data_IF_044433180120
#
_entry.id   IF_044433180120
#
_cell.length_a   1.000
_cell.length_b   1.000
_cell.length_c   1.000
_cell.angle_alpha   90.00
_cell.angle_beta   90.00
_cell.angle_gamma   90.00
#
_symmetry.space_group_name_H-M   'P 1'
#
loop_
_entity.id
_entity.type
_entity.pdbx_description
1 polymer ?
#
# COMPACT_ATOMS: atom_id res chain seq x y z
N UNK A 1 5.22 -22.39 7.57
CA UNK A 1 5.74 -21.97 6.16
C UNK A 1 5.48 -22.49 5.06
N UNK A 2 5.23 -21.72 4.01
CA UNK A 2 4.72 -21.67 3.04
C UNK A 2 5.78 -21.79 1.43
N UNK A 3 6.06 -21.91 0.78
CA UNK A 3 6.81 -21.50 -0.40
C UNK A 3 5.82 -21.52 -2.03
N UNK A 4 5.78 -20.37 -2.61
CA UNK A 4 4.82 -20.11 -3.48
C UNK A 4 5.40 -19.31 -4.99
N UNK A 5 5.59 -19.31 -6.17
CA UNK A 5 5.47 -17.99 -7.05
C UNK A 5 4.88 -16.70 -7.16
N UNK A 6 5.42 -15.97 -6.90
CA UNK A 6 4.23 -15.20 -7.27
C UNK A 6 4.23 -14.21 -8.78
N UNK A 7 3.44 -13.62 -9.24
CA UNK A 7 3.38 -12.62 -10.56
C UNK A 7 4.40 -11.71 -10.85
N UNK A 8 5.13 -11.79 -9.95
CA UNK A 8 6.51 -10.46 -9.86
C UNK A 8 7.15 -11.54 -10.20
N UNK A 9 7.36 -12.76 -10.63
CA UNK A 9 8.31 -13.28 -11.02
C UNK A 9 9.35 -13.85 -9.62
N UNK A 10 8.78 -13.58 -8.69
CA UNK A 10 9.79 -13.66 -7.40
C UNK A 10 9.26 -15.24 -6.51
N UNK A 11 9.43 -15.50 -5.67
CA UNK A 11 9.14 -16.17 -4.46
C UNK A 11 8.50 -15.35 -3.43
N UNK A 12 6.96 -15.89 -2.99
CA UNK A 12 6.79 -15.40 -1.78
C UNK A 12 6.49 -16.70 -0.50
N UNK A 13 6.94 -16.52 0.61
CA UNK A 13 6.89 -16.90 1.42
C UNK A 13 5.69 -16.33 2.60
N UNK A 14 4.73 -18.04 2.83
CA UNK A 14 4.04 -17.99 3.23
C UNK A 14 4.01 -17.96 4.83
N UNK A 15 3.75 -17.23 6.26
CA UNK A 15 3.73 -17.32 7.12
C UNK A 15 2.58 -16.84 7.83
N UNK A 16 2.12 -18.40 9.11
CA UNK A 16 1.12 -18.51 9.66
C UNK A 16 1.61 -18.72 11.21
N UNK A 17 0.31 -18.12 12.05
CA UNK A 17 0.36 -18.72 13.40
C UNK A 17 1.14 -19.83 14.06
N UNK A 18 1.93 -19.52 14.71
CA UNK A 18 3.00 -20.68 14.73
C UNK A 18 4.49 -21.01 14.50
N UNK A 19 4.39 -20.36 13.12
CA UNK A 19 6.03 -20.17 12.29
C UNK A 19 6.76 -19.72 12.94
N UNK A 20 8.17 -20.29 12.68
CA UNK A 20 9.07 -18.99 13.18
C UNK A 20 9.91 -18.47 12.21
N UNK A 21 9.87 -17.08 12.96
CA UNK A 21 10.63 -16.27 11.68
C UNK A 21 12.32 -16.30 11.95
N UNK A 22 12.92 -17.08 12.83
CA UNK A 22 14.56 -17.50 12.55
C UNK A 22 14.45 -18.43 11.85
N UNK A 23 13.23 -19.27 11.26
CA UNK A 23 13.51 -20.34 10.37
C UNK A 23 13.48 -19.67 8.57
N UNK A 24 13.09 -18.38 8.45
CA UNK A 24 13.17 -17.94 7.56
C UNK A 24 14.42 -18.15 6.72
N UNK A 25 14.47 -18.35 5.40
CA UNK A 25 15.73 -19.23 4.42
C UNK A 25 16.26 -17.34 4.47
N UNK A 26 17.62 -17.81 3.97
CA UNK A 26 18.66 -16.14 3.95
C UNK A 26 18.18 -15.06 3.05
N UNK A 27 17.48 -15.82 2.15
CA UNK A 27 17.26 -15.05 0.66
C UNK A 27 16.12 -14.20 1.13
N UNK A 28 15.30 -14.16 2.25
CA UNK A 28 14.49 -13.12 2.89
C UNK A 28 13.92 -12.50 3.81
N UNK A 29 15.89 -12.80 4.59
CA UNK A 29 15.81 -12.27 5.83
C UNK A 29 15.93 -10.52 6.22
N UNK A 30 16.25 -10.27 5.28
CA UNK A 30 16.90 -8.61 5.00
C UNK A 30 14.94 -8.14 5.25
N UNK A 31 14.24 -8.77 4.80
CA UNK A 31 12.71 -8.43 4.86
C UNK A 31 12.18 -8.30 6.24
N UNK A 32 12.65 -9.43 7.34
CA UNK A 32 12.05 -9.40 8.42
C UNK A 32 12.68 -8.09 9.62
N UNK A 33 12.21 -7.26 9.47
CA UNK A 33 12.91 -5.87 10.15
C UNK A 33 12.21 -6.36 11.79
N UNK A 34 12.81 -5.16 12.72
CA UNK A 34 11.91 -4.79 13.87
C UNK A 34 10.68 -5.09 14.08
N UNK A 35 10.15 -4.25 13.46
CA UNK A 35 8.65 -3.68 13.25
C UNK A 35 8.12 -5.19 12.92
N UNK A 36 8.70 -5.83 11.75
CA UNK A 36 7.93 -7.23 11.47
C UNK A 36 7.82 -7.99 12.24
N UNK A 37 9.09 -8.25 12.90
CA UNK A 37 8.68 -9.20 14.13
C UNK A 37 8.44 -8.93 15.37
N UNK A 38 7.93 -7.25 15.50
CA UNK A 38 7.03 -7.17 16.57
C UNK A 38 5.63 -7.52 16.10
N UNK A 39 5.17 -7.09 15.01
CA UNK A 39 4.00 -7.45 14.91
C UNK A 39 3.53 -8.70 14.41
N UNK A 40 4.61 -9.66 13.89
CA UNK A 40 4.22 -10.82 13.83
C UNK A 40 3.97 -11.72 15.18
N UNK A 41 4.49 -11.07 16.39
CA UNK A 41 4.08 -11.63 17.66
C UNK A 41 2.84 -11.14 18.11
N UNK A 42 2.46 -10.05 17.77
CA UNK A 42 0.87 -9.80 18.28
C UNK A 42 0.14 -9.16 16.92
N UNK A 43 -0.13 -9.67 16.41
CA UNK A 43 -0.28 -9.09 14.63
C UNK A 43 -1.74 -8.40 15.19
N UNK A 44 -2.74 -8.63 15.63
CA UNK A 44 -4.17 -7.82 16.18
C UNK A 44 -3.78 -6.91 17.14
N UNK A 45 -2.60 -6.69 18.08
CA UNK A 45 -2.20 -5.75 19.05
C UNK A 45 -1.73 -4.50 17.99
N UNK A 46 -0.95 -4.81 17.27
CA UNK A 46 0.04 -4.11 16.17
C UNK A 46 -1.64 -3.29 15.39
N UNK A 47 -1.78 -3.64 14.92
CA UNK A 47 -3.01 -2.97 13.72
C UNK A 47 -4.11 -2.76 14.40
N UNK A 48 -4.16 -3.24 16.16
CA UNK A 48 -5.35 -2.41 16.55
C UNK A 48 -4.54 -0.85 17.23
N UNK A 49 -3.58 -1.13 17.60
CA UNK A 49 -2.54 -0.13 18.32
C UNK A 49 -2.78 1.24 16.98
N UNK A 50 -2.32 0.33 16.09
CA UNK A 50 -2.35 1.75 14.24
C UNK A 50 -3.89 2.19 13.95
N UNK A 51 -4.67 1.15 14.21
CA UNK A 51 -6.22 2.01 14.34
C UNK A 51 -6.56 2.93 15.45
N UNK A 52 -5.77 2.66 16.18
CA UNK A 52 -6.22 3.77 17.26
C UNK A 52 -5.07 5.06 17.03
N UNK A 53 -4.09 5.10 16.45
CA UNK A 53 -3.09 6.47 16.55
C UNK A 53 -3.85 7.10 14.82
N UNK A 54 -4.32 6.40 13.33
CA UNK A 54 -4.66 6.91 12.71
C UNK A 54 -5.82 7.99 13.01
N UNK A 55 -5.80 8.96 12.13
CA UNK A 55 -6.77 10.21 12.78
C UNK A 55 -7.70 9.88 11.05
N UNK A 56 -7.40 9.39 10.00
CA UNK A 56 -8.28 9.09 8.96
C UNK A 56 -9.44 8.03 9.39
N UNK A 57 -10.60 8.26 9.08
CA UNK A 57 -12.01 7.68 9.61
C UNK A 57 -11.69 6.42 9.29
N UNK A 58 -11.74 5.89 8.16
CA UNK A 58 -11.99 5.23 6.78
C UNK A 58 -11.18 3.68 7.28
N UNK A 59 -9.49 4.47 7.53
CA UNK A 59 -8.52 3.47 7.33
C UNK A 59 -8.74 2.98 8.72
N UNK A 60 -8.86 4.05 9.86
CA UNK A 60 -9.16 3.38 11.39
C UNK A 60 -10.60 2.23 10.92
N UNK A 61 -11.49 2.48 10.58
CA UNK A 61 -12.37 1.70 10.46
C UNK A 61 -12.27 0.06 9.58
N UNK A 62 -10.93 0.38 8.60
CA UNK A 62 -10.87 -0.89 7.91
C UNK A 62 -10.27 -1.51 8.78
N UNK A 63 -9.24 -1.25 9.72
CA UNK A 63 -8.22 -1.54 10.25
C UNK A 63 -9.26 -2.40 11.22
N UNK A 64 -10.01 -1.86 12.08
CA UNK A 64 -10.97 -2.64 12.89
C UNK A 64 -11.73 -3.82 12.46
N UNK A 65 -12.16 -3.70 11.14
CA UNK A 65 -12.63 -4.81 10.92
C UNK A 65 -11.60 -5.51 10.50
N UNK A 66 -10.52 -5.30 10.27
CA UNK A 66 -9.32 -6.36 9.88
C UNK A 66 -8.86 -7.53 10.98
N UNK A 67 -8.70 -6.54 12.15
CA UNK A 67 -8.14 -7.15 13.20
C UNK A 67 -9.14 -8.08 14.12
N UNK A 68 -11.03 -7.64 13.41
CA UNK A 68 -11.87 -8.00 14.00
C UNK A 68 -12.29 -9.53 14.55
N UNK A 69 -11.44 -10.72 12.87
CA UNK A 69 -11.41 -11.48 13.83
C UNK A 69 -10.85 -12.05 12.16
N UNK A 70 -10.60 -13.27 11.82
CA UNK A 70 -10.19 -14.08 10.60
C UNK A 70 -8.44 -14.57 11.21
N UNK A 71 -8.28 -15.44 10.12
CA UNK A 71 -6.48 -15.84 9.99
C UNK A 71 -5.80 -15.02 9.14
N UNK A 72 -4.58 -14.65 9.99
CA UNK A 72 -3.89 -13.48 8.95
C UNK A 72 -2.36 -14.29 8.43
N UNK A 73 -2.02 -14.41 7.55
CA UNK A 73 -0.69 -14.58 7.23
C UNK A 73 0.25 -13.22 7.07
N UNK A 74 1.75 -13.62 6.97
CA UNK A 74 2.68 -12.72 6.90
C UNK A 74 3.09 -13.51 5.21
N UNK A 75 3.06 -12.57 4.17
CA UNK A 75 3.33 -12.54 3.08
C UNK A 75 5.35 -11.77 3.30
N UNK A 76 6.50 -12.71 2.59
CA UNK A 76 7.58 -12.20 2.27
C UNK A 76 7.92 -12.30 1.44
N UNK A 77 7.72 -11.26 0.48
CA UNK A 77 7.51 -12.11 -0.83
C UNK A 77 9.14 -11.06 -1.87
N UNK A 78 10.03 -11.82 -2.49
CA UNK A 78 11.05 -11.20 -3.51
C UNK A 78 10.27 -10.91 -4.80
N UNK A 79 10.07 -9.78 -5.36
CA UNK A 79 9.73 -9.35 -7.00
C UNK A 79 10.51 -8.76 -7.89
N UNK A 80 10.66 -9.15 -8.97
CA UNK A 80 11.29 -9.00 -10.31
C UNK A 80 10.93 -7.80 -11.42
N UNK A 81 9.76 -7.46 -10.74
CA UNK A 81 9.03 -6.26 -12.12
C UNK A 81 9.80 -5.85 -12.63
N UNK A 82 10.85 -4.69 -11.97
CA UNK A 82 12.14 -3.87 -12.92
C UNK A 82 12.93 -4.25 -12.14
N UNK A 83 12.95 -3.85 -10.66
CA UNK A 83 13.96 -4.32 -9.66
C UNK A 83 13.82 -5.00 -8.89
N UNK A 84 15.10 -5.89 -8.02
CA UNK A 84 14.45 -7.15 -6.87
C UNK A 84 14.24 -5.89 -6.04
N UNK A 85 12.65 -6.25 -5.40
CA UNK A 85 12.00 -5.44 -4.32
C UNK A 85 11.88 -6.71 -3.54
N UNK A 86 11.86 -6.30 -2.16
CA UNK A 86 11.51 -6.91 -0.82
C UNK A 86 10.07 -6.41 0.07
N UNK A 87 9.28 -7.56 -0.26
CA UNK A 87 7.85 -6.47 0.64
C UNK A 87 7.60 -7.50 1.43
N UNK A 88 7.35 -7.13 3.00
CA UNK A 88 7.02 -7.97 3.75
C UNK A 88 5.15 -6.97 4.18
N UNK A 89 4.20 -7.96 4.16
CA UNK A 89 3.20 -7.61 4.16
C UNK A 89 2.08 -8.58 4.90
N UNK A 90 1.13 -8.36 6.11
CA UNK A 90 0.08 -9.20 6.53
C UNK A 90 -0.96 -8.83 5.92
N UNK A 91 -1.84 -10.43 5.87
CA UNK A 91 -3.34 -10.30 5.26
C UNK A 91 -3.88 -10.64 5.85
N UNK A 92 -5.29 -10.28 6.07
CA UNK A 92 -6.23 -11.08 6.43
C UNK A 92 -6.85 -10.98 5.83
N UNK A 93 -8.19 -12.29 5.59
CA UNK A 93 -9.34 -12.78 4.94
C UNK A 93 -10.39 -12.26 5.89
N UNK A 94 -11.06 -11.23 5.38
CA UNK A 94 -12.46 -10.65 6.18
C UNK A 94 -13.29 -10.67 5.07
N UNK A 95 -14.49 -11.36 5.12
CA UNK A 95 -16.33 -11.29 4.34
C UNK A 95 -16.37 -9.96 3.90
N UNK A 96 -16.87 -9.39 4.90
CA UNK A 96 -17.44 -7.87 5.33
C UNK A 96 -16.44 -6.92 4.37
N UNK A 97 -15.20 -6.67 3.70
CA UNK A 97 -14.54 -5.91 3.15
C UNK A 97 -13.32 -6.29 1.91
N UNK A 98 -13.34 -5.50 1.13
CA UNK A 98 -12.62 -5.94 0.12
C UNK A 98 -11.00 -6.26 0.64
N UNK A 99 -9.98 -7.11 0.50
CA UNK A 99 -9.13 -7.63 1.21
C UNK A 99 -7.63 -7.04 0.81
N UNK A 100 -7.00 -6.55 1.93
CA UNK A 100 -5.86 -5.76 1.69
C UNK A 100 -4.76 -6.44 2.67
N UNK A 101 -3.45 -5.99 2.11
CA UNK A 101 -2.55 -6.64 2.95
C UNK A 101 -1.97 -5.11 3.66
N UNK A 102 -1.00 -4.99 4.40
CA UNK A 102 -0.48 -4.23 4.95
C UNK A 102 1.29 -4.42 5.27
N UNK A 103 2.38 -3.65 4.99
CA UNK A 103 2.87 -3.73 5.26
C UNK A 103 3.34 -2.58 6.80
N UNK A 104 4.40 -3.59 7.17
CA UNK A 104 4.68 -2.59 8.68
C UNK A 104 5.43 -1.34 8.95
N UNK A 105 5.26 -0.42 9.52
CA UNK A 105 6.60 1.23 8.88
C UNK A 105 7.58 0.32 9.00
N UNK A 106 8.87 1.18 8.73
CA UNK A 106 10.19 0.83 9.00
C UNK A 106 10.46 2.41 9.36
N UNK A 107 10.61 3.50 9.18
CA UNK A 107 11.01 4.67 10.26
C UNK A 107 9.97 5.60 10.05
N UNK A 108 9.90 6.53 10.77
CA UNK A 108 9.20 7.61 10.73
C UNK A 108 9.44 8.32 9.34
N UNK A 109 8.33 8.87 8.84
CA UNK A 109 8.26 9.31 7.39
C UNK A 109 8.70 10.94 7.73
N UNK A 110 9.66 11.60 6.80
CA UNK A 110 10.36 12.91 6.84
C UNK A 110 9.49 13.99 6.32
N UNK A 111 8.83 13.28 5.28
CA UNK A 111 7.93 14.06 4.02
C UNK A 111 6.60 14.19 5.31
N UNK A 112 5.90 15.23 5.67
CA UNK A 112 5.04 15.60 6.13
C UNK A 112 3.67 15.39 5.25
N UNK A 113 3.62 15.66 3.93
CA UNK A 113 2.74 15.48 3.06
C UNK A 113 2.56 13.82 3.28
N UNK A 114 3.20 12.54 3.11
CA UNK A 114 2.48 11.68 3.46
C UNK A 114 3.18 11.21 5.09
N UNK A 115 3.30 11.16 5.93
CA UNK A 115 3.41 11.07 7.33
C UNK A 115 2.27 10.16 8.11
N UNK A 116 1.14 11.24 7.48
CA UNK A 116 -0.15 9.69 8.37
C UNK A 116 -0.56 8.66 7.52
N UNK A 117 0.31 7.99 6.10
CA UNK A 117 0.48 6.68 6.28
C UNK A 117 1.76 6.38 6.63
N UNK A 118 2.70 6.74 6.39
CA UNK A 118 4.25 5.93 6.31
C UNK A 118 4.94 5.90 7.55
N UNK A 119 4.54 6.79 8.61
CA UNK A 119 4.71 6.28 9.85
C UNK A 119 4.26 5.37 10.36
N UNK A 120 2.61 4.33 10.05
CA UNK A 120 2.30 3.63 10.45
C UNK A 120 2.73 2.09 9.52
N UNK A 121 2.63 2.60 8.69
CA UNK A 121 2.87 1.44 7.40
C UNK A 121 3.74 1.76 6.50
N UNK A 122 4.35 0.73 5.65
CA UNK A 122 5.21 1.01 4.91
C UNK A 122 4.59 0.54 3.22
N UNK A 123 3.28 0.24 2.98
CA UNK A 123 2.76 -0.39 1.69
C UNK A 123 1.20 -0.96 2.55
N UNK A 124 0.65 -1.02 1.58
CA UNK A 124 -1.18 -0.79 1.47
C UNK A 124 -1.41 -1.66 -0.17
N UNK A 125 -1.71 -2.92 0.07
CA UNK A 125 -1.96 -3.44 -1.37
C UNK A 125 -3.07 -4.55 -1.53
N UNK A 126 -4.35 -4.02 -2.27
CA UNK A 126 -5.38 -5.13 -2.02
C UNK A 126 -5.80 -5.73 -3.55
N UNK A 127 -5.18 -5.52 -4.89
CA UNK A 127 -4.01 -6.73 -5.28
C UNK A 127 -2.91 -8.08 -4.39
N UNK A 128 -3.05 -8.69 -5.86
CA UNK A 128 -1.68 -9.51 -5.05
C UNK A 128 -0.44 -9.42 -5.51
N UNK A 129 0.53 -9.59 -4.91
CA UNK A 129 1.48 -8.98 -4.40
C UNK A 129 2.24 -9.25 -6.07
N UNK A 130 2.66 -8.12 -6.92
CA UNK A 130 3.46 -8.24 -8.40
C UNK A 130 2.41 -7.83 -9.77
N UNK A 131 0.90 -7.26 -8.84
CA UNK A 131 0.14 -6.49 -9.30
C UNK A 131 0.38 -4.98 -9.31
N UNK A 132 -0.59 -4.54 -9.91
CA UNK A 132 -0.44 -2.81 -9.75
C UNK A 132 -2.35 -2.84 -8.92
N UNK A 133 -2.08 -2.30 -8.09
CA UNK A 133 -3.53 -2.06 -6.81
C UNK A 133 -2.72 -2.04 -5.68
N UNK A 134 -2.03 -0.71 -5.22
CA UNK A 134 -2.17 -0.40 -3.82
C UNK A 134 -1.18 0.86 -3.46
N UNK A 135 -0.79 1.24 -2.27
CA UNK A 135 0.14 2.49 -1.72
C UNK A 135 1.56 1.54 -2.05
N UNK A 136 2.49 2.45 -2.59
CA UNK A 136 3.64 1.61 -2.83
C UNK A 136 4.75 2.50 -1.69
N UNK A 137 5.63 1.68 -1.29
CA UNK A 137 6.86 2.01 -0.40
C UNK A 137 7.27 3.09 -0.51
N UNK A 138 7.46 4.20 0.52
CA UNK A 138 8.59 5.76 -0.13
C UNK A 138 9.45 5.31 -0.61
N UNK A 139 10.29 4.40 -0.59
CA UNK A 139 11.12 4.10 -1.49
C UNK A 139 11.15 4.37 -2.81
N UNK A 140 9.87 4.11 -3.29
CA UNK A 140 9.95 3.70 -4.68
C UNK A 140 8.86 4.34 -5.18
N UNK A 141 8.59 5.87 -4.27
CA UNK A 141 8.22 6.98 -4.90
C UNK A 141 8.96 7.25 -6.07
N UNK A 142 8.44 8.00 -7.18
CA UNK A 142 9.21 8.34 -8.12
C UNK A 142 8.01 10.11 -8.68
N UNK A 143 8.73 10.68 -9.68
CA UNK A 143 7.88 11.89 -9.82
C UNK A 143 7.24 11.66 -11.12
N UNK A 144 5.72 12.06 -11.58
CA UNK A 144 5.35 11.62 -12.94
C UNK A 144 6.41 11.93 -14.24
N UNK A 145 6.89 12.84 -14.13
CA UNK A 145 8.31 13.01 -15.19
C UNK A 145 9.02 12.07 -15.46
N UNK A 146 9.61 11.29 -14.43
CA UNK A 146 10.14 10.25 -14.38
C UNK A 146 9.79 9.15 -14.36
N UNK A 147 8.42 8.93 -14.31
CA UNK A 147 8.09 7.43 -15.11
C UNK A 147 7.43 8.06 -16.28
N UNK A 148 7.66 8.91 -16.86
CA UNK A 148 7.49 8.75 -18.35
C UNK A 148 6.43 8.92 -18.82
N UNK A 149 5.32 9.87 -18.01
CA UNK A 149 4.25 10.28 -18.76
C UNK A 149 3.95 11.83 -18.57
N UNK A 150 3.45 12.21 -19.59
CA UNK A 150 2.91 13.79 -19.84
C UNK A 150 1.57 13.94 -19.66
N UNK A 151 1.32 14.81 -18.40
CA UNK A 151 0.76 15.31 -18.25
C UNK A 151 -0.05 16.70 -18.45
N UNK A 152 -1.10 16.86 -18.88
CA UNK A 152 -1.76 18.22 -19.40
C UNK A 152 -2.17 18.84 -17.77
N UNK A 153 -2.12 18.21 -16.68
CA UNK A 153 -2.75 18.77 -16.18
C UNK A 153 -1.87 20.15 -14.95
N UNK A 154 -2.88 21.20 -14.90
CA UNK A 154 -2.18 22.17 -14.04
C UNK A 154 -1.97 21.83 -12.69
N UNK A 155 -3.03 21.09 -12.08
CA UNK A 155 -2.89 20.92 -10.88
C UNK A 155 -2.12 19.83 -10.06
N UNK A 156 -1.54 18.58 -11.18
CA UNK A 156 -0.70 17.79 -11.39
C UNK A 156 0.48 18.23 -12.10
N UNK A 157 1.74 18.98 -11.77
CA UNK A 157 2.98 19.14 -12.75
C UNK A 157 3.84 18.27 -12.77
N UNK A 158 4.29 17.37 -14.37
CA UNK A 158 4.99 16.32 -14.29
C UNK A 158 6.11 16.51 -13.31
N UNK A 159 6.63 17.28 -13.15
CA UNK A 159 7.77 17.33 -12.40
C UNK A 159 7.81 17.68 -11.21
N UNK A 160 7.21 18.02 -10.43
CA UNK A 160 6.72 18.38 -9.05
C UNK A 160 5.20 17.70 -8.48
N UNK A 161 5.33 16.13 -8.85
CA UNK A 161 3.99 15.61 -8.38
C UNK A 161 4.75 14.29 -8.68
N UNK A 162 4.41 13.44 -7.40
CA UNK A 162 4.99 12.51 -7.30
C UNK A 162 4.07 11.29 -6.89
N UNK A 163 4.08 9.96 -7.53
CA UNK A 163 3.30 8.64 -7.90
C UNK A 163 3.52 7.65 -6.64
N UNK A 164 2.46 7.59 -5.85
CA UNK A 164 2.61 6.79 -4.55
C UNK A 164 1.76 5.82 -4.47
N UNK A 165 0.96 5.16 -5.79
CA UNK A 165 0.39 4.14 -5.78
C UNK A 165 -0.50 3.91 -6.94
N UNK A 166 -0.94 3.22 -7.43
CA UNK A 166 -1.77 2.87 -8.10
C UNK A 166 -3.25 2.09 -8.05
N UNK A 167 -4.05 2.19 -8.79
CA UNK A 167 -5.64 1.33 -9.26
C UNK A 167 -5.30 -0.01 -9.70
N UNK A 168 -6.14 -0.97 -9.76
CA UNK A 168 -5.56 -2.24 -10.02
C UNK A 168 -5.25 -2.50 -11.64
N UNK A 169 -5.90 -1.43 -12.30
CA UNK A 169 -5.50 -1.16 -13.72
C UNK A 169 -4.36 -0.28 -13.92
N UNK A 170 -3.89 -0.18 -13.13
CA UNK A 170 -2.40 0.60 -13.39
C UNK A 170 -2.02 2.38 -12.90
N UNK A 171 -3.84 2.69 -13.33
CA UNK A 171 -3.86 4.50 -13.20
C UNK A 171 -3.09 5.09 -11.36
N UNK A 172 -2.50 5.85 -11.98
CA UNK A 172 -1.11 6.26 -10.45
C UNK A 172 -2.57 6.95 -9.77
N UNK A 173 -1.78 6.73 -8.51
CA UNK A 173 -2.39 7.79 -7.35
C UNK A 173 -1.18 8.27 -7.06
N UNK A 174 -1.28 10.17 -7.21
CA UNK A 174 -0.50 11.09 -7.42
C UNK A 174 -0.73 12.17 -6.53
N UNK A 175 0.50 12.84 -5.81
CA UNK A 175 0.65 13.85 -4.37
C UNK A 175 1.63 14.82 -5.24
N UNK A 176 0.94 16.28 -5.27
CA UNK A 176 1.63 17.28 -5.57
C UNK A 176 2.68 18.00 -4.00
N UNK A 177 3.63 18.57 -4.24
CA UNK A 177 4.28 19.41 -3.38
C UNK A 177 3.22 20.47 -2.57
N UNK A 178 2.19 20.55 -2.51
CA UNK A 178 1.19 21.29 -1.91
C UNK A 178 0.32 20.18 -0.89
N UNK A 179 0.80 18.93 -1.34
CA UNK A 179 -0.08 17.80 -0.19
C UNK A 179 -1.46 17.31 -0.80
N UNK A 180 -1.67 18.22 -2.29
CA UNK A 180 -3.14 17.98 -2.98
C UNK A 180 -2.69 17.08 -3.45
N UNK A 181 -3.91 15.62 -3.65
CA UNK A 181 -3.64 14.30 -3.55
C UNK A 181 -5.05 14.03 -4.65
N UNK A 182 -3.95 12.87 -5.81
CA UNK A 182 -5.62 12.67 -6.92
C UNK A 182 -5.11 11.76 -7.42
N UNK A 183 -6.06 11.29 -8.82
CA UNK A 183 -5.47 10.01 -10.03
C UNK A 183 -5.12 10.95 -11.09
N UNK A 184 -3.96 10.24 -11.46
CA UNK A 184 -4.01 10.39 -12.90
C UNK A 184 -4.05 9.27 -13.75
N UNK A 185 -4.33 9.24 -15.16
CA UNK A 185 -4.75 8.46 -15.89
C UNK A 185 -3.34 7.59 -16.64
N UNK A 186 -2.60 6.95 -16.13
CA UNK A 186 -1.51 6.14 -17.09
C UNK A 186 -1.30 6.39 -18.19
N UNK A 187 -2.64 5.86 -19.02
CA UNK A 187 -2.55 6.08 -20.75
C UNK A 187 -2.53 7.06 -21.61
N UNK A 188 -2.85 8.53 -20.70
CA UNK A 188 -3.35 10.14 -21.43
C UNK A 188 -2.77 10.99 -20.61
N UNK A 189 -2.57 10.74 -19.27
CA UNK A 189 -2.02 11.75 -17.98
C UNK A 189 -3.14 13.02 -18.07
N UNK A 190 -4.55 12.69 -18.37
CA UNK A 190 -5.50 13.19 -17.41
C UNK A 190 -5.72 12.54 -15.91
N UNK A 191 -5.92 13.79 -15.39
CA UNK A 191 -5.81 13.81 -13.99
C UNK A 191 -7.18 14.44 -13.48
N UNK A 192 -7.37 13.98 -12.21
CA UNK A 192 -8.19 14.81 -11.03
C UNK A 192 -7.88 14.73 -9.91
N UNK A 193 -8.46 16.05 -9.24
CA UNK A 193 -7.99 16.12 -7.91
C UNK A 193 -9.35 15.23 -6.94
N UNK A 194 -8.87 14.84 -5.69
CA UNK A 194 -9.71 13.90 -4.54
C UNK A 194 -9.54 15.10 -3.60
N UNK A 195 -8.32 15.88 -3.28
CA UNK A 195 -8.13 16.27 -2.03
C UNK A 195 -6.99 16.50 -1.63
N UNK A 196 -6.43 16.52 0.25
CA UNK A 196 -4.98 16.18 0.46
C UNK A 196 -5.01 14.80 0.23
N UNK A 197 -3.95 14.69 0.38
CA UNK A 197 -3.25 13.09 0.61
C UNK A 197 -3.91 12.27 2.19
N UNK A 198 -4.45 12.78 3.27
CA UNK A 198 -5.59 12.01 4.31
C UNK A 198 -7.04 11.98 3.51
N UNK A 199 -6.99 12.94 3.07
CA UNK A 199 -8.72 12.55 2.30
C UNK A 199 -8.61 11.69 1.27
N UNK A 200 -7.89 11.69 0.56
CA UNK A 200 -7.68 10.62 -0.43
C UNK A 200 -7.25 8.75 0.29
N UNK A 201 -6.60 8.87 1.22
CA UNK A 201 -6.78 7.45 2.10
C UNK A 201 -8.22 7.46 2.52
N UNK A 202 -8.85 8.34 3.17
CA UNK A 202 -10.32 8.44 3.55
C UNK A 202 -10.90 7.81 2.47
N UNK A 203 -10.87 8.47 1.47
CA UNK A 203 -11.69 7.60 0.16
C UNK A 203 -11.47 6.05 -0.24
N UNK A 204 -9.99 6.30 -0.57
CA UNK A 204 -9.48 4.85 -0.47
C UNK A 204 -10.10 4.04 0.11
N UNK A 205 -10.17 3.46 1.30
CA UNK A 205 -10.05 2.79 2.36
C UNK A 205 -11.54 2.73 2.80
N UNK A 206 -12.41 4.14 2.05
CA UNK A 206 -13.85 4.08 2.45
C UNK A 206 -14.36 2.82 0.88
N UNK A 207 -13.55 2.99 0.13
CA UNK A 207 -14.16 2.08 -1.22
C UNK A 207 -13.81 0.51 -0.40
N UNK A 208 -12.94 0.01 -0.18
CA UNK A 208 -12.26 -0.90 0.60
C UNK A 208 -13.30 -1.83 1.42
N UNK A 209 -13.83 -0.69 2.77
CA UNK A 209 -15.19 -1.24 3.40
C UNK A 209 -15.90 -1.36 2.64
N UNK A 210 -16.53 -0.66 1.65
CA UNK A 210 -17.83 -1.03 0.84
C UNK A 210 -17.45 -2.06 0.23
N UNK A 211 -16.04 -3.02 0.21
CA UNK A 211 -15.95 -4.10 -0.51
C UNK A 211 -15.99 -3.97 -2.13
N UNK A 212 -15.11 -2.32 -2.53
CA UNK A 212 -14.88 -2.47 -3.82
C UNK A 212 -13.43 -2.08 -3.99
N UNK A 213 -12.66 -2.02 -5.13
CA UNK A 213 -11.48 -1.49 -5.55
C UNK A 213 -11.30 0.20 -5.77
N UNK A 214 -10.55 0.72 -4.88
CA UNK A 214 -10.38 1.94 -5.65
C UNK A 214 -9.66 2.22 -7.04
N UNK A 215 -10.54 3.18 -8.21
CA UNK A 215 -10.34 2.91 -9.44
C UNK A 215 -10.61 4.22 -9.73
N UNK A 216 -9.62 4.65 -10.92
CA UNK A 216 -9.73 5.77 -11.51
C UNK A 216 -11.24 6.40 -11.95
N UNK A 217 -11.46 7.09 -12.24
CA UNK A 217 -13.12 7.94 -12.89
C UNK A 217 -12.65 8.63 -13.66
N UNK A 218 -12.90 7.83 -14.79
CA UNK A 218 -12.76 9.03 -16.29
C UNK A 218 -13.73 9.55 -16.85
N UNK A 219 -14.82 9.77 -15.98
CA UNK A 219 -15.77 10.42 -15.92
C UNK A 219 -15.80 11.98 -15.51
N UNK A 220 -15.00 11.90 -14.56
CA UNK A 220 -14.59 13.37 -13.95
C UNK A 220 -13.36 14.01 -14.96
N UNK A 221 -12.53 13.50 -16.27
CA UNK A 221 -11.72 13.89 -16.80
C UNK A 221 -12.18 14.95 -17.65
N UNK A 222 -13.68 14.95 -17.87
CA UNK A 222 -14.32 15.60 -19.02
C UNK A 222 -14.57 16.96 -18.87
#
# INVERSE_FOLDING_TARGET
>A
MMKQPNDGGGTTLILAEGDDLDAVPDSHRDIVTDSVRAAFRDPIAYFSDAAGQTEIENLQLYLRNFTSGGRWSLLLADTYMMDRDTIAAFHWFHAGQYPCMFGTARCDCDDDRFASFYDDFSLAHWDSIGFAGGIIPLSNHITVDDFGIESPSSVFPPNSTTVFGSSSCGDMMVCNERGDAGYMSHENGQAYDVGSFPEMLNWIFGELVQNRTPEFDYSRCR
#
